data_IF_409850161506
#
_entry.id   IF_409850161506
#
_cell.length_a   1.000
_cell.length_b   1.000
_cell.length_c   1.000
_cell.angle_alpha   90.00
_cell.angle_beta   90.00
_cell.angle_gamma   90.00
#
_symmetry.space_group_name_H-M   'P 1'
#
loop_
_entity.id
_entity.type
_entity.pdbx_description
1 polymer ?
#
# COMPACT_ATOMS: atom_id res chain seq x y z
N UNK A 1 -55.74 32.39 3.70
CA UNK A 1 -54.72 32.85 3.72
C UNK A 1 -54.00 31.53 4.17
N UNK A 2 -53.02 31.31 3.06
CA UNK A 2 -51.90 30.05 3.37
C UNK A 2 -50.96 30.41 3.47
N UNK A 3 -50.29 30.31 4.52
CA UNK A 3 -48.77 30.57 5.03
C UNK A 3 -47.55 29.77 4.86
N UNK A 4 -46.89 29.53 3.50
CA UNK A 4 -45.86 28.91 3.37
C UNK A 4 -44.90 28.73 4.19
N UNK A 5 -44.62 27.81 5.24
CA UNK A 5 -43.62 27.61 5.38
C UNK A 5 -42.37 26.85 4.76
N UNK A 6 -41.51 27.70 4.53
CA UNK A 6 -40.23 27.34 3.42
C UNK A 6 -39.08 26.69 4.51
N UNK A 7 -39.13 25.34 4.76
CA UNK A 7 -38.10 25.03 5.35
C UNK A 7 -36.70 24.96 4.47
N UNK A 8 -35.79 25.26 5.71
CA UNK A 8 -34.49 25.95 4.84
C UNK A 8 -33.55 24.75 5.82
N UNK A 9 -33.56 23.81 4.71
CA UNK A 9 -32.55 22.84 5.39
C UNK A 9 -31.06 23.55 4.44
N UNK A 10 -30.53 23.66 5.65
CA UNK A 10 -29.10 23.71 5.60
C UNK A 10 -27.96 22.57 5.38
N UNK A 11 -27.23 22.28 4.24
CA UNK A 11 -26.29 22.08 3.86
C UNK A 11 -25.56 22.26 4.68
N UNK A 12 -24.75 20.91 5.88
CA UNK A 12 -23.91 21.02 6.58
C UNK A 12 -22.94 20.79 5.55
N UNK A 13 -21.47 21.45 5.64
CA UNK A 13 -20.26 21.47 4.54
C UNK A 13 -19.41 19.71 5.52
N UNK A 14 -18.91 18.89 4.37
CA UNK A 14 -18.65 17.40 5.55
C UNK A 14 -16.97 18.26 6.37
N UNK A 15 -17.33 17.58 7.23
CA UNK A 15 -15.86 17.98 8.04
C UNK A 15 -14.98 17.59 7.33
N UNK A 16 -14.04 18.21 7.67
CA UNK A 16 -12.25 18.59 7.65
C UNK A 16 -11.64 16.93 7.91
N UNK A 17 -11.20 15.93 7.41
CA UNK A 17 -10.96 14.90 7.95
C UNK A 17 -9.97 15.50 8.81
N UNK A 18 -9.92 14.71 10.06
CA UNK A 18 -8.86 15.27 11.42
C UNK A 18 -7.29 14.52 11.01
N UNK A 19 -6.21 15.30 11.56
CA UNK A 19 -5.18 14.98 11.06
C UNK A 19 -4.82 13.80 11.85
N UNK A 20 -4.13 12.81 10.73
CA UNK A 20 -3.79 11.31 10.81
C UNK A 20 -3.01 11.70 12.28
N UNK A 21 -2.70 11.05 13.16
CA UNK A 21 -1.67 10.48 14.76
C UNK A 21 -0.13 10.52 14.20
N UNK A 22 0.57 11.11 13.98
CA UNK A 22 1.98 11.50 13.49
C UNK A 22 2.80 9.90 13.98
N UNK A 23 2.66 9.49 15.12
CA UNK A 23 3.22 8.46 15.60
C UNK A 23 3.09 7.45 15.03
N UNK A 24 1.59 7.06 14.97
CA UNK A 24 1.28 6.37 13.82
C UNK A 24 1.82 6.17 12.33
N UNK A 25 1.55 7.39 11.59
CA UNK A 25 1.92 7.72 10.37
C UNK A 25 3.99 7.49 10.33
N UNK A 26 4.34 7.55 10.88
CA UNK A 26 5.77 6.92 11.07
C UNK A 26 5.72 5.89 11.89
N UNK A 27 4.95 4.64 11.89
CA UNK A 27 5.75 3.26 12.41
C UNK A 27 4.99 2.92 11.39
N UNK A 28 4.10 3.12 10.23
CA UNK A 28 3.00 2.75 9.20
C UNK A 28 4.49 2.87 8.05
N UNK A 29 5.02 3.89 7.69
CA UNK A 29 5.60 4.49 7.01
C UNK A 29 6.96 3.76 7.17
N UNK A 30 7.52 3.33 8.50
CA UNK A 30 8.58 2.51 8.83
C UNK A 30 8.21 1.14 8.13
N UNK A 31 7.42 0.32 8.26
CA UNK A 31 6.89 -1.31 7.34
C UNK A 31 6.93 -1.27 6.32
N UNK A 32 6.07 0.52 5.39
CA UNK A 32 6.02 0.30 4.49
C UNK A 32 7.19 0.81 3.37
N UNK A 33 8.42 1.45 4.12
CA UNK A 33 9.68 1.18 3.66
C UNK A 33 10.62 -0.32 4.05
N UNK A 34 10.18 -0.70 5.28
CA UNK A 34 11.16 -2.49 5.27
C UNK A 34 10.60 -3.47 3.87
N UNK A 35 9.12 -3.11 3.48
CA UNK A 35 9.01 -3.73 2.40
C UNK A 35 9.83 -3.08 1.32
N UNK A 36 9.39 -2.03 1.02
CA UNK A 36 10.05 -1.86 -0.46
C UNK A 36 11.71 -1.85 -0.60
N UNK A 37 12.09 -1.13 0.39
CA UNK A 37 13.78 -1.43 0.36
C UNK A 37 14.00 -2.84 0.76
N UNK A 38 13.68 -3.42 1.55
CA UNK A 38 14.58 -5.22 1.25
C UNK A 38 14.04 -5.45 0.20
N UNK A 39 12.78 -5.10 -0.59
CA UNK A 39 13.38 -5.59 -1.85
C UNK A 39 14.48 -5.22 -2.66
N UNK A 40 14.35 -3.99 -2.76
CA UNK A 40 15.46 -3.39 -3.20
C UNK A 40 16.95 -3.57 -3.24
N UNK A 41 17.14 -3.89 -1.80
CA UNK A 41 18.50 -4.49 -0.84
C UNK A 41 18.81 -6.11 -1.43
N UNK A 42 17.81 -6.88 -1.71
CA UNK A 42 17.87 -8.10 -2.17
C UNK A 42 17.47 -9.18 -0.24
N UNK A 43 17.29 -8.11 0.39
CA UNK A 43 17.05 -8.71 2.04
C UNK A 43 15.35 -9.16 2.29
N UNK A 44 14.88 -10.25 2.48
CA UNK A 44 14.31 -11.20 2.88
C UNK A 44 13.60 -11.19 4.14
N UNK A 45 14.32 -10.99 4.93
CA UNK A 45 14.01 -11.20 6.28
C UNK A 45 13.72 -9.69 6.74
N UNK A 46 13.84 -8.23 6.01
CA UNK A 46 13.33 -7.27 5.85
C UNK A 46 11.76 -7.23 5.43
N UNK A 47 11.64 -8.21 4.33
CA UNK A 47 10.12 -7.47 3.73
C UNK A 47 9.84 -8.91 4.39
N UNK A 48 9.90 -9.98 4.93
CA UNK A 48 9.36 -10.72 5.74
C UNK A 48 8.98 -10.14 7.14
N UNK A 49 9.62 -9.68 7.97
CA UNK A 49 9.19 -8.69 9.02
C UNK A 49 7.70 -7.53 9.09
N UNK A 50 7.75 -7.22 7.80
CA UNK A 50 6.94 -6.11 7.33
C UNK A 50 5.99 -6.73 6.81
N UNK A 51 5.13 -7.96 6.52
CA UNK A 51 4.28 -8.69 6.12
C UNK A 51 3.28 -9.26 7.23
N UNK A 52 2.19 -9.28 6.73
CA UNK A 52 1.86 -10.66 8.10
C UNK A 52 1.91 -11.49 6.89
N UNK A 53 1.44 -13.24 7.98
CA UNK A 53 1.52 -14.35 7.37
C UNK A 53 0.53 -14.80 6.52
N UNK A 54 -0.50 -14.12 6.75
CA UNK A 54 -1.67 -14.70 5.78
C UNK A 54 -1.54 -13.23 4.67
N UNK A 55 -0.62 -12.34 4.29
CA UNK A 55 -0.64 -11.90 3.15
C UNK A 55 -1.68 -12.17 1.93
N UNK A 56 -2.14 -11.16 1.48
CA UNK A 56 -3.22 -10.80 0.40
C UNK A 56 -2.50 -10.02 -0.47
N UNK A 57 -1.35 -10.80 -1.46
CA UNK A 57 -1.01 -9.59 -2.65
C UNK A 57 -1.40 -9.95 -3.72
N UNK A 58 -1.94 -8.96 -4.54
CA UNK A 58 -2.95 -9.23 -5.86
C UNK A 58 -2.51 -8.32 -7.10
N UNK A 59 -2.86 -8.33 -8.64
CA UNK A 59 -2.27 -7.38 -9.19
C UNK A 59 -3.29 -7.72 -10.22
N UNK A 60 -4.59 -6.89 -11.09
CA UNK A 60 -4.72 -7.15 -12.01
C UNK A 60 -3.62 -7.05 -13.46
N UNK A 61 -3.76 -7.78 -14.06
CA UNK A 61 -3.21 -8.72 -15.30
C UNK A 61 -3.76 -8.86 -16.42
N UNK A 62 -3.23 -8.34 -17.73
CA UNK A 62 -3.86 -9.22 -19.07
C UNK A 62 -2.98 -10.43 -19.28
N UNK A 63 -4.33 -11.28 -19.60
CA UNK A 63 -3.76 -12.60 -20.16
C UNK A 63 -3.90 -12.75 -21.29
N UNK A 64 -3.03 -13.93 -22.27
CA UNK A 64 -2.88 -14.14 -23.85
C UNK A 64 -4.03 -14.01 -24.30
N UNK A 65 -5.04 -14.14 -23.91
CA UNK A 65 -6.57 -13.92 -24.30
C UNK A 65 -6.59 -12.39 -24.61
N UNK A 66 -6.41 -11.43 -23.91
CA UNK A 66 -6.85 -9.77 -24.02
C UNK A 66 -7.59 -10.28 -22.82
N UNK A 67 -7.85 -11.56 -21.80
CA UNK A 67 -9.29 -10.98 -20.99
C UNK A 67 -8.18 -10.39 -20.06
N UNK A 68 -9.17 -9.73 -18.91
CA UNK A 68 -8.33 -9.67 -17.29
C UNK A 68 -8.34 -10.52 -16.50
N UNK A 69 -7.09 -10.63 -15.80
CA UNK A 69 -7.49 -11.76 -14.71
C UNK A 69 -6.81 -11.15 -13.48
N UNK A 70 -6.86 -11.77 -12.34
CA UNK A 70 -5.78 -11.34 -11.43
C UNK A 70 -4.69 -12.45 -10.84
N UNK A 71 -3.84 -11.83 -10.76
CA UNK A 71 -2.11 -12.50 -10.13
C UNK A 71 -2.20 -12.36 -8.61
N UNK A 72 -1.68 -13.51 -8.02
CA UNK A 72 -1.76 -13.87 -6.97
C UNK A 72 -0.61 -14.01 -6.01
N UNK A 73 -0.45 -13.56 -5.27
CA UNK A 73 1.30 -13.57 -4.62
C UNK A 73 0.66 -13.72 -3.03
N UNK A 74 1.65 -14.71 -2.32
CA UNK A 74 1.82 -15.07 -0.98
C UNK A 74 3.10 -14.35 -0.12
N UNK A 75 3.19 -14.81 0.96
CA UNK A 75 4.37 -14.13 1.67
C UNK A 75 5.47 -14.15 0.99
N UNK A 76 5.28 -15.91 1.19
CA UNK A 76 6.13 -16.79 1.08
C UNK A 76 7.20 -16.73 -0.46
N UNK A 77 6.20 -16.66 -1.28
CA UNK A 77 6.51 -16.58 -2.86
C UNK A 77 7.21 -15.17 -2.80
N UNK A 78 6.67 -13.54 -1.85
CA UNK A 78 7.25 -12.52 -2.07
C UNK A 78 8.75 -12.74 -1.81
N UNK A 79 8.80 -13.18 -0.44
CA UNK A 79 10.00 -13.14 0.06
C UNK A 79 11.26 -14.11 -0.50
N UNK A 80 10.69 -15.23 -1.45
CA UNK A 80 12.06 -16.02 -1.86
C UNK A 80 12.47 -15.08 -3.70
N UNK A 81 11.22 -14.47 -3.86
CA UNK A 81 11.37 -13.71 -5.20
C UNK A 81 12.70 -12.60 -4.55
N UNK A 82 12.33 -12.26 -3.59
CA UNK A 82 13.22 -11.12 -2.69
C UNK A 82 14.96 -11.77 -3.03
N UNK A 83 14.76 -12.91 -2.04
CA UNK A 83 16.11 -13.47 -1.81
C UNK A 83 16.68 -13.86 -3.35
N UNK A 84 16.22 -14.06 -4.08
CA UNK A 84 16.14 -13.75 -5.88
C UNK A 84 16.85 -13.06 -6.52
N UNK A 85 16.67 -11.86 -5.62
CA UNK A 85 17.06 -10.86 -5.87
C UNK A 85 16.04 -9.69 -7.41
N UNK A 86 15.16 -10.24 -7.63
CA UNK A 86 14.20 -10.36 -8.82
C UNK A 86 14.07 -8.47 -9.02
N UNK A 87 13.89 -7.63 -7.72
CA UNK A 87 14.36 -6.21 -7.63
C UNK A 87 15.14 -5.90 -7.31
N UNK A 88 16.35 -6.73 -6.83
CA UNK A 88 17.51 -5.85 -6.32
C UNK A 88 17.95 -5.02 -7.31
N UNK A 89 18.32 -3.51 -6.21
CA UNK A 89 18.74 -1.76 -7.08
C UNK A 89 19.88 -1.54 -6.81
N UNK A 90 21.14 -0.82 -7.32
CA UNK A 90 21.93 -0.17 -6.76
C UNK A 90 21.57 1.16 -5.77
N UNK A 91 21.95 1.23 -4.94
CA UNK A 91 21.37 2.34 -4.09
C UNK A 91 21.13 3.28 -4.24
N UNK A 92 21.81 4.01 -5.13
CA UNK A 92 22.06 5.62 -5.96
C UNK A 92 21.16 5.51 -6.98
N UNK A 93 20.30 4.54 -7.18
CA UNK A 93 19.20 4.62 -8.28
C UNK A 93 17.99 4.02 -7.76
N UNK A 94 18.00 4.36 -6.36
CA UNK A 94 16.62 3.61 -5.67
C UNK A 94 15.49 5.19 -5.80
N UNK A 95 14.39 5.51 -6.34
CA UNK A 95 13.51 6.12 -6.54
C UNK A 95 12.25 5.35 -6.01
N UNK A 96 11.71 5.91 -4.85
CA UNK A 96 10.92 5.42 -4.36
C UNK A 96 10.10 6.69 -2.97
N UNK A 97 8.82 6.74 -3.02
CA UNK A 97 8.09 7.12 -1.74
C UNK A 97 6.93 6.53 -1.14
N UNK A 98 6.82 6.49 -0.15
CA UNK A 98 5.50 6.07 0.58
C UNK A 98 4.76 7.61 1.61
N UNK A 99 3.66 7.22 1.03
CA UNK A 99 2.44 8.05 1.68
C UNK A 99 1.35 7.38 2.91
N UNK A 100 0.94 7.70 3.73
CA UNK A 100 0.10 6.97 4.60
C UNK A 100 -1.14 7.89 3.98
N UNK A 101 -2.63 6.94 3.71
CA UNK A 101 -3.52 7.47 3.17
C UNK A 101 -4.73 8.22 3.53
N UNK A 102 -4.58 6.75 4.88
CA UNK A 102 -6.01 6.77 6.27
C UNK A 102 -5.55 6.26 7.15
N UNK A 103 -5.94 6.48 8.52
CA UNK A 103 -5.98 5.38 9.18
C UNK A 103 -7.36 5.19 10.33
N UNK A 104 -7.76 4.48 10.82
CA UNK A 104 -8.25 4.33 11.34
C UNK A 104 -8.67 2.72 12.65
N UNK A 105 -8.20 3.57 13.86
CA UNK A 105 -8.43 2.76 14.72
C UNK A 105 -6.79 1.78 14.22
N UNK A 106 -7.32 0.21 14.55
CA UNK A 106 -6.21 -0.73 13.86
C UNK A 106 -5.84 -0.78 12.63
N UNK A 107 -6.57 -0.42 12.32
CA UNK A 107 -6.66 -0.38 10.55
C UNK A 107 -5.83 0.99 9.98
N UNK A 108 -5.21 0.43 8.85
CA UNK A 108 -4.40 1.80 7.81
C UNK A 108 -4.51 1.54 6.29
N UNK A 109 -4.42 2.74 5.62
CA UNK A 109 -3.86 2.59 3.94
C UNK A 109 -2.95 3.40 3.63
N UNK A 110 -1.86 2.71 3.19
CA UNK A 110 -0.86 3.44 2.55
C UNK A 110 -0.28 2.96 1.08
N UNK A 111 0.28 3.98 0.72
CA UNK A 111 1.09 3.64 -0.87
C UNK A 111 2.20 3.54 -1.12
N UNK A 112 3.13 3.16 -1.48
CA UNK A 112 4.18 3.01 -2.28
C UNK A 112 4.12 3.07 -3.74
N UNK A 113 5.31 3.65 -4.23
CA UNK A 113 5.63 4.36 -5.45
C UNK A 113 6.87 4.10 -5.95
N UNK A 114 7.48 3.27 -7.02
CA UNK A 114 8.61 3.57 -7.72
C UNK A 114 8.56 3.25 -8.97
N UNK A 115 9.32 4.00 -9.78
CA UNK A 115 9.57 3.21 -11.12
C UNK A 115 8.95 2.31 -11.62
N UNK A 116 9.00 1.36 -11.53
CA UNK A 116 8.34 -0.05 -11.77
C UNK A 116 6.91 -0.43 -11.46
N UNK A 117 6.38 -0.21 -10.55
CA UNK A 117 5.32 -0.30 -9.83
C UNK A 117 4.18 0.61 -8.73
N UNK A 118 3.43 0.51 -8.49
CA UNK A 118 2.72 1.19 -7.31
C UNK A 118 1.98 0.00 -6.50
N UNK A 119 2.23 0.33 -5.27
CA UNK A 119 1.67 -0.81 -4.19
C UNK A 119 0.29 -0.12 -3.29
N UNK A 120 -1.00 -0.18 -3.14
CA UNK A 120 -2.00 -0.14 -2.16
C UNK A 120 -1.76 -0.78 -1.32
N UNK A 121 -1.52 -0.25 -0.23
CA UNK A 121 -1.42 -1.54 1.32
C UNK A 121 -2.94 -1.39 1.98
N UNK A 122 -3.17 -2.31 2.99
CA UNK A 122 -3.95 -2.13 3.83
C UNK A 122 -3.17 -2.75 5.15
N UNK A 123 -3.03 -1.66 6.39
CA UNK A 123 -2.12 -2.77 7.01
C UNK A 123 -3.18 -2.95 8.38
N UNK A 124 -2.87 -3.48 9.48
CA UNK A 124 -3.50 -4.02 10.52
C UNK A 124 -2.60 -3.54 11.67
N UNK A 125 -2.51 -3.49 12.94
CA UNK A 125 -2.13 -3.13 14.02
C UNK A 125 -2.20 -4.27 14.71
N UNK A 126 -1.16 -4.99 15.19
CA UNK A 126 -1.79 -6.27 16.00
C UNK A 126 -0.22 -5.85 17.47
N UNK A 127 -1.34 -5.58 18.15
CA UNK A 127 -0.72 -4.77 19.78
C UNK A 127 -0.03 -3.92 19.50
N UNK A 128 2.11 -3.60 19.28
CA UNK A 128 2.17 -2.45 19.12
C UNK A 128 2.44 -2.50 17.53
N UNK A 129 2.52 -3.63 16.94
CA UNK A 129 3.12 -3.72 15.22
C UNK A 129 1.88 -3.40 14.43
N UNK A 130 2.33 -2.63 13.50
CA UNK A 130 2.25 -2.69 12.30
C UNK A 130 2.35 -3.57 11.23
N UNK A 131 1.69 -3.95 10.17
CA UNK A 131 2.08 -5.32 9.37
C UNK A 131 1.04 -5.23 7.89
N UNK A 132 1.82 -5.32 7.26
CA UNK A 132 1.54 -5.34 5.84
C UNK A 132 -0.17 -6.58 5.64
N UNK A 133 -1.54 -6.45 5.45
CA UNK A 133 -2.04 -7.60 5.19
C UNK A 133 -2.44 -7.99 4.25
N UNK A 134 -2.89 -6.45 3.20
CA UNK A 134 -3.20 -6.82 1.89
C UNK A 134 -2.35 -6.04 1.13
N UNK A 135 -2.22 -6.38 -0.39
CA UNK A 135 -1.74 -5.51 -1.30
C UNK A 135 -2.34 -5.66 -2.81
N UNK A 136 -2.34 -4.07 -3.30
CA UNK A 136 -2.93 -4.66 -4.65
C UNK A 136 -1.71 -3.82 -5.25
N UNK A 137 -1.19 -4.52 -6.52
CA UNK A 137 -0.12 -3.56 -7.15
C UNK A 137 -0.71 -3.10 -8.57
N UNK A 138 -0.18 -2.36 -8.90
CA UNK A 138 0.07 -2.01 -10.51
C UNK A 138 1.61 -2.25 -11.17
N UNK A 139 1.37 -2.75 -12.02
CA UNK A 139 2.63 -2.60 -12.89
C UNK A 139 2.76 -1.07 -13.82
N UNK A 140 3.96 -0.53 -13.35
CA UNK A 140 4.21 0.61 -14.59
C UNK A 140 4.30 0.39 -15.81
N UNK A 141 4.52 0.84 -16.84
CA UNK A 141 4.62 0.79 -18.15
C UNK A 141 6.35 0.48 -18.00
N UNK A 142 6.77 0.00 -18.61
CA UNK A 142 8.55 0.30 -19.02
C UNK A 142 8.99 1.84 -19.98
N UNK A 143 9.38 2.82 -19.63
CA UNK A 143 9.89 3.53 -20.41
C UNK A 143 10.21 3.31 -21.75
N UNK A 144 9.67 3.92 -23.11
CA UNK A 144 10.69 3.67 -23.84
C UNK A 144 11.81 3.89 -24.09
N UNK A 145 12.40 3.04 -24.30
CA UNK A 145 14.22 2.97 -24.47
C UNK A 145 14.51 3.80 -25.81
#
# INVERSE_FOLDING_TARGET
>A
MFAAILLAVALAAPAEPAPLDPAAVEAIEAVAYDYVDGQLEGDPDRVARSLHPDLAKRAVVSRPDETLGLRRMTKDELVDLTAQGVLKTPRDQWDRSVRVLDIAGDAAVARVETPWFVDYFHLGRFGDRWVIVNALWHSKPKAPR
#
